data_IF_596487211093
#
_entry.id   IF_596487211093
#
_cell.length_a   1.000
_cell.length_b   1.000
_cell.length_c   1.000
_cell.angle_alpha   90.00
_cell.angle_beta   90.00
_cell.angle_gamma   90.00
#
_symmetry.space_group_name_H-M   'P 1'
#
loop_
_entity.id
_entity.type
_entity.pdbx_description
1 polymer ?
#
# COMPACT_ATOMS: atom_id res chain seq x y z
N UNK A 1 10.76 19.70 -31.00
CA UNK A 1 10.69 18.53 -30.94
C UNK A 1 11.94 18.02 -31.03
N UNK A 2 12.23 17.55 -29.74
CA UNK A 2 14.02 17.18 -30.14
C UNK A 2 14.10 15.77 -29.55
N UNK A 3 14.93 15.08 -30.58
CA UNK A 3 15.80 13.75 -30.47
C UNK A 3 15.46 12.84 -29.12
N UNK A 4 15.30 11.73 -29.73
CA UNK A 4 15.31 10.50 -28.63
C UNK A 4 15.48 10.72 -27.07
N UNK A 5 14.37 11.22 -26.50
CA UNK A 5 14.33 10.87 -24.89
C UNK A 5 15.07 9.76 -24.42
N UNK A 6 16.03 9.66 -23.89
CA UNK A 6 16.25 8.58 -22.96
C UNK A 6 15.21 8.39 -21.71
N UNK A 7 14.45 7.62 -22.20
CA UNK A 7 13.36 7.63 -21.27
C UNK A 7 13.65 6.47 -19.92
N UNK A 8 14.36 5.73 -20.55
CA UNK A 8 15.33 5.29 -18.67
C UNK A 8 15.84 6.02 -17.76
N UNK A 9 16.73 7.03 -18.92
CA UNK A 9 17.39 8.10 -17.96
C UNK A 9 16.65 9.26 -17.13
N UNK A 10 15.24 9.58 -17.76
CA UNK A 10 14.40 10.36 -17.47
C UNK A 10 13.52 9.86 -16.01
N UNK A 11 13.28 8.67 -16.58
CA UNK A 11 12.51 7.71 -15.57
C UNK A 11 13.19 7.81 -14.06
N UNK A 12 14.51 7.46 -13.94
CA UNK A 12 15.28 7.59 -13.06
C UNK A 12 15.55 8.78 -12.45
N UNK A 13 15.71 10.11 -13.16
CA UNK A 13 15.51 11.56 -12.40
C UNK A 13 14.63 11.92 -11.64
N UNK A 14 12.91 11.47 -12.49
CA UNK A 14 11.42 11.48 -11.88
C UNK A 14 11.58 10.71 -10.67
N UNK A 15 12.04 9.49 -10.55
CA UNK A 15 12.03 8.64 -9.54
C UNK A 15 12.98 9.40 -8.42
N UNK A 16 14.24 9.91 -8.19
CA UNK A 16 15.34 10.62 -7.46
C UNK A 16 14.15 12.04 -7.08
N UNK A 17 13.70 12.32 -8.09
CA UNK A 17 13.00 13.72 -7.42
C UNK A 17 11.68 13.30 -7.07
N UNK A 18 11.14 12.13 -6.36
CA UNK A 18 10.15 11.63 -5.93
C UNK A 18 8.71 12.22 -7.01
N UNK A 19 8.71 12.08 -7.99
CA UNK A 19 7.96 12.32 -9.04
C UNK A 19 7.24 10.54 -9.62
N UNK A 20 6.71 9.76 -8.91
CA UNK A 20 6.69 8.23 -8.91
C UNK A 20 5.77 7.90 -10.26
N UNK A 21 4.99 8.61 -10.36
CA UNK A 21 3.73 8.74 -11.39
C UNK A 21 4.43 9.06 -12.44
N UNK A 22 5.16 9.71 -13.33
CA UNK A 22 6.14 10.45 -14.29
C UNK A 22 7.16 9.15 -14.31
N UNK A 23 7.74 8.68 -13.59
CA UNK A 23 8.94 7.41 -13.41
C UNK A 23 8.12 6.70 -13.89
N UNK A 24 7.02 5.93 -12.81
CA UNK A 24 6.47 4.22 -13.67
C UNK A 24 5.95 4.94 -15.45
N UNK A 25 5.64 6.19 -15.48
CA UNK A 25 5.25 6.04 -16.99
C UNK A 25 6.74 6.36 -17.88
N UNK A 26 7.49 6.85 -17.89
CA UNK A 26 9.03 6.79 -18.70
C UNK A 26 9.50 5.50 -18.55
N UNK A 27 9.65 4.83 -17.23
CA UNK A 27 10.21 3.48 -17.10
C UNK A 27 9.56 2.57 -17.87
N UNK A 28 8.09 2.35 -17.82
CA UNK A 28 7.62 1.75 -18.52
C UNK A 28 7.83 1.48 -20.39
N UNK A 29 7.58 2.91 -20.87
CA UNK A 29 8.22 3.46 -22.13
C UNK A 29 9.77 2.83 -22.20
N UNK A 30 10.41 2.70 -21.60
CA UNK A 30 11.46 2.21 -21.46
C UNK A 30 11.92 1.00 -21.37
N UNK A 31 11.20 -0.01 -20.68
CA UNK A 31 10.87 -1.43 -21.52
C UNK A 31 10.36 -1.63 -22.34
N UNK A 32 9.23 -0.89 -23.34
CA UNK A 32 8.68 -1.43 -24.33
C UNK A 32 9.50 -0.95 -25.48
N UNK A 33 10.57 -0.30 -25.21
CA UNK A 33 11.94 0.04 -26.43
C UNK A 33 12.74 -0.64 -25.96
N UNK A 34 12.97 -1.13 -24.79
CA UNK A 34 14.11 -2.36 -24.62
C UNK A 34 13.69 -3.44 -23.59
N UNK A 35 12.84 -4.25 -23.98
CA UNK A 35 12.63 -5.26 -22.60
C UNK A 35 13.92 -6.01 -21.54
N UNK A 36 15.48 -5.88 -22.13
CA UNK A 36 16.18 -6.06 -21.43
C UNK A 36 16.64 -5.19 -20.71
N UNK A 37 16.13 -4.09 -21.28
CA UNK A 37 16.34 -3.21 -19.82
C UNK A 37 16.22 -3.29 -18.22
N UNK A 38 16.84 -3.67 -17.65
CA UNK A 38 16.75 -4.41 -16.48
C UNK A 38 16.91 -3.18 -15.11
N UNK A 39 17.27 -1.95 -15.29
CA UNK A 39 17.23 -1.22 -14.49
C UNK A 39 15.71 -0.15 -14.71
N UNK A 40 15.42 -0.07 -16.26
CA UNK A 40 13.71 0.03 -16.63
C UNK A 40 12.42 -1.11 -15.58
N UNK A 41 13.23 -2.13 -15.20
CA UNK A 41 12.24 -3.02 -14.15
C UNK A 41 12.59 -2.59 -12.75
N UNK A 42 13.67 -2.59 -12.57
CA UNK A 42 13.44 -1.95 -11.19
C UNK A 42 13.04 -1.29 -11.01
N UNK A 43 13.25 -0.03 -11.40
CA UNK A 43 13.29 1.34 -11.06
C UNK A 43 11.24 1.67 -11.34
N UNK A 44 10.64 0.81 -12.59
CA UNK A 44 9.31 0.73 -12.38
C UNK A 44 8.49 -0.07 -11.04
N UNK A 45 9.08 -0.64 -10.73
CA UNK A 45 8.88 -2.03 -9.75
C UNK A 45 8.85 -0.66 -8.43
N UNK A 46 9.74 0.12 -8.00
CA UNK A 46 10.15 0.71 -7.03
C UNK A 46 9.19 1.68 -7.22
N UNK A 47 9.18 2.97 -8.15
CA UNK A 47 7.73 4.04 -8.08
C UNK A 47 6.64 3.14 -8.04
N UNK A 48 6.44 1.93 -8.67
CA UNK A 48 4.48 1.42 -8.45
C UNK A 48 4.50 0.94 -6.61
N UNK A 49 5.43 0.61 -6.04
CA UNK A 49 5.39 0.22 -4.60
C UNK A 49 4.98 1.72 -3.70
N UNK A 50 5.94 3.04 -4.09
CA UNK A 50 5.81 3.80 -3.19
C UNK A 50 4.77 4.81 -3.62
N UNK A 51 3.93 4.36 -4.82
CA UNK A 51 2.25 4.77 -4.96
C UNK A 51 1.33 4.09 -4.46
N UNK A 52 2.30 2.54 -4.01
CA UNK A 52 1.24 1.37 -3.02
C UNK A 52 0.36 1.00 -3.60
N UNK A 53 0.63 0.56 -5.45
CA UNK A 53 0.06 0.02 -6.95
C UNK A 53 0.26 -1.57 -6.57
N UNK A 54 -0.41 -1.71 -5.28
CA UNK A 54 0.44 -3.57 -4.96
C UNK A 54 -0.11 -4.67 -6.67
N UNK A 55 -1.26 -4.37 -7.16
CA UNK A 55 -1.52 -5.35 -8.06
C UNK A 55 -0.81 -5.18 -9.29
N UNK A 56 -0.36 -3.79 -9.75
CA UNK A 56 0.31 -3.65 -10.50
C UNK A 56 2.03 -4.17 -10.20
N UNK A 57 2.60 -3.82 -8.85
CA UNK A 57 3.65 -4.31 -8.71
C UNK A 57 3.73 -6.20 -9.01
N UNK A 58 2.70 -6.41 -8.81
CA UNK A 58 2.53 -7.82 -8.27
C UNK A 58 2.64 -8.56 -10.56
N UNK A 59 1.83 -7.80 -11.07
CA UNK A 59 1.89 -8.14 -12.57
C UNK A 59 3.55 -7.78 -12.90
N UNK A 60 3.67 -6.68 -13.01
CA UNK A 60 5.04 -6.06 -13.42
C UNK A 60 6.27 -7.22 -12.62
N UNK A 61 6.10 -7.84 -11.43
CA UNK A 61 7.15 -8.96 -10.82
C UNK A 61 7.04 -10.17 -11.78
N UNK A 62 5.88 -10.24 -11.82
CA UNK A 62 5.57 -12.13 -12.75
C UNK A 62 6.08 -11.63 -13.76
N UNK A 63 5.58 -10.69 -14.89
CA UNK A 63 6.08 -9.77 -16.06
C UNK A 63 8.00 -10.51 -16.21
N UNK A 64 8.80 -9.75 -15.49
CA UNK A 64 10.10 -9.61 -15.32
C UNK A 64 10.31 -10.84 -14.60
N UNK A 65 9.91 -11.72 -14.05
CA UNK A 65 9.81 -12.84 -13.81
C UNK A 65 10.17 -14.03 -15.41
N UNK A 66 8.88 -13.58 -15.79
CA UNK A 66 8.64 -14.83 -17.11
C UNK A 66 9.33 -13.96 -18.21
N UNK A 67 9.86 -12.71 -18.34
CA UNK A 67 10.35 -12.18 -19.08
C UNK A 67 11.79 -13.25 -19.77
N UNK A 68 12.32 -13.65 -20.20
CA UNK A 68 13.47 -14.65 -20.87
C UNK A 68 14.33 -13.38 -21.48
N UNK A 69 16.18 -13.55 -21.20
CA UNK A 69 17.12 -12.85 -21.38
C UNK A 69 17.40 -11.66 -20.14
N UNK A 70 16.41 -11.32 -19.28
CA UNK A 70 16.66 -10.54 -18.53
C UNK A 70 17.86 -11.07 -16.71
N UNK A 71 18.96 -10.28 -17.23
CA UNK A 71 19.26 -10.46 -15.90
C UNK A 71 18.61 -11.00 -14.36
N UNK A 72 19.31 -11.54 -14.28
CA UNK A 72 19.03 -11.49 -12.39
C UNK A 72 18.74 -10.37 -11.29
N UNK A 73 18.45 -9.80 -10.91
CA UNK A 73 18.20 -8.79 -9.79
C UNK A 73 17.68 -9.32 -8.35
N UNK A 74 19.03 -9.01 -7.57
CA UNK A 74 18.59 -9.59 -6.18
C UNK A 74 17.35 -8.55 -5.05
N UNK A 75 17.64 -7.11 -6.14
CA UNK A 75 16.48 -6.15 -4.87
C UNK A 75 15.00 -6.78 -5.33
N UNK A 76 14.94 -7.59 -6.28
CA UNK A 76 13.63 -8.08 -6.66
C UNK A 76 12.75 -8.90 -5.97
N UNK A 77 13.71 -9.71 -4.71
CA UNK A 77 13.37 -10.67 -4.22
C UNK A 77 12.64 -10.20 -2.83
N UNK A 78 13.34 -9.12 -2.43
CA UNK A 78 12.35 -8.59 -1.40
C UNK A 78 11.09 -7.95 -1.84
N UNK A 79 10.56 -8.01 -2.67
CA UNK A 79 9.19 -7.16 -3.83
C UNK A 79 8.21 -8.55 -3.81
N UNK A 80 8.87 -9.53 -4.44
CA UNK A 80 8.50 -10.67 -4.56
C UNK A 80 8.02 -11.37 -3.40
N UNK A 81 9.25 -11.62 -2.30
CA UNK A 81 8.13 -11.89 -0.81
C UNK A 81 7.58 -10.84 -0.13
N UNK A 82 7.61 -9.78 -0.46
CA UNK A 82 6.28 -8.75 0.28
C UNK A 82 5.34 -9.07 -0.25
N UNK A 83 4.94 -9.06 -1.69
CA UNK A 83 3.70 -8.94 -2.90
C UNK A 83 3.39 -10.41 -2.43
N UNK A 84 4.00 -11.49 -2.42
CA UNK A 84 3.06 -12.91 -2.17
C UNK A 84 3.62 -13.79 -1.18
N UNK A 85 3.71 -12.79 0.11
CA UNK A 85 3.95 -13.93 1.31
C UNK A 85 2.49 -14.36 1.74
N UNK A 86 1.36 -14.52 1.05
CA UNK A 86 -0.26 -15.02 1.17
C UNK A 86 -0.19 -15.89 0.01
N UNK A 87 0.63 -16.29 -0.48
CA UNK A 87 0.67 -16.76 -2.12
C UNK A 87 1.77 -18.15 -2.47
N UNK A 88 2.30 -18.74 -1.71
CA UNK A 88 3.35 -19.13 -2.04
C UNK A 88 3.32 -20.12 -2.99
N UNK A 89 1.97 -20.49 -4.31
CA UNK A 89 2.02 -20.93 -5.62
C UNK A 89 2.78 -19.78 -6.21
N UNK A 90 2.92 -18.27 -6.65
CA UNK A 90 3.11 -17.50 -6.95
C UNK A 90 4.75 -16.89 -6.83
N UNK A 91 4.88 -17.36 -5.18
CA UNK A 91 5.99 -16.73 -5.13
C UNK A 91 7.27 -18.26 -5.23
N UNK A 92 6.25 -19.41 -5.32
CA UNK A 92 7.20 -20.30 -5.90
C UNK A 92 7.60 -20.75 -7.33
N UNK A 93 6.55 -20.59 -8.23
CA UNK A 93 6.64 -19.89 -9.38
C UNK A 93 7.42 -18.96 -9.87
N UNK A 94 7.62 -17.70 -9.15
CA UNK A 94 8.61 -16.37 -9.24
C UNK A 94 10.18 -16.59 -8.65
N UNK A 95 9.90 -17.67 -7.79
CA UNK A 95 11.67 -18.05 -7.17
C UNK A 95 12.00 -19.13 -8.59
N UNK A 96 11.45 -19.81 -9.18
CA UNK A 96 11.88 -20.74 -9.65
C UNK A 96 12.20 -19.93 -11.46
N UNK A 97 11.25 -19.28 -12.12
CA UNK A 97 11.77 -18.31 -13.00
C UNK A 97 12.94 -17.93 -12.75
N UNK A 98 12.79 -16.95 -11.65
CA UNK A 98 14.50 -16.13 -11.22
C UNK A 98 15.63 -16.90 -11.27
N UNK A 99 15.29 -18.29 -11.18
CA UNK A 99 16.42 -19.38 -10.90
C UNK A 99 17.16 -19.83 -12.20
N UNK A 100 16.51 -19.26 -13.33
CA UNK A 100 16.55 -19.93 -14.13
C UNK A 100 17.86 -18.61 -15.24
N UNK A 101 17.73 -17.34 -14.79
CA UNK A 101 17.91 -16.49 -15.04
C UNK A 101 19.94 -16.27 -14.89
N UNK A 102 20.31 -15.41 -15.72
CA UNK A 102 21.89 -15.39 -15.81
C UNK A 102 22.41 -14.22 -14.57
N UNK A 103 23.42 -14.31 -14.28
CA UNK A 103 24.24 -13.57 -12.51
C UNK A 103 23.63 -13.61 -11.80
N UNK A 104 22.84 -15.44 -11.49
CA UNK A 104 22.51 -15.40 -10.09
C UNK A 104 23.61 -15.35 -9.21
N UNK A 105 25.05 -15.68 -9.33
CA UNK A 105 26.10 -16.06 -8.50
C UNK A 105 25.78 -16.92 -7.55
N UNK A 106 26.05 -16.44 -6.03
CA UNK A 106 25.66 -17.47 -5.54
C UNK A 106 24.41 -17.55 -4.60
N UNK A 107 23.36 -17.47 -5.48
CA UNK A 107 22.22 -16.85 -4.89
C UNK A 107 20.89 -18.22 -5.52
N UNK A 108 22.08 -19.46 -6.13
CA UNK A 108 21.11 -20.24 -7.36
C UNK A 108 20.93 -20.97 -6.24
N UNK A 109 22.00 -21.78 -4.98
CA UNK A 109 21.07 -22.97 -4.06
C UNK A 109 20.36 -22.76 -3.29
N UNK A 110 20.20 -21.17 -2.45
CA UNK A 110 19.56 -20.67 -2.40
C UNK A 110 17.90 -20.60 -2.40
N UNK A 111 17.88 -19.80 -3.67
CA UNK A 111 16.44 -19.99 -4.87
C UNK A 111 15.63 -21.69 -4.80
N UNK A 112 16.86 -22.43 -5.01
CA UNK A 112 16.47 -23.66 -5.30
C UNK A 112 15.72 -24.13 -4.04
N UNK A 113 16.53 -23.82 -2.66
CA UNK A 113 15.90 -24.50 -1.66
C UNK A 113 14.53 -23.91 -1.25
N UNK A 114 14.84 -22.75 -1.72
CA UNK A 114 13.35 -21.63 -1.83
C UNK A 114 12.24 -22.15 -2.07
N UNK A 115 12.54 -22.36 -2.93
CA UNK A 115 11.15 -22.71 -4.00
C UNK A 115 10.89 -24.28 -3.46
N UNK A 116 11.72 -24.97 -3.24
CA UNK A 116 11.54 -26.58 -3.14
C UNK A 116 10.62 -26.71 -1.68
N UNK A 117 10.62 -25.76 -0.83
CA UNK A 117 9.97 -25.41 0.59
C UNK A 117 8.55 -24.92 0.09
N UNK A 118 8.34 -23.58 -0.69
CA UNK A 118 7.27 -23.12 -1.25
C UNK A 118 6.33 -23.76 -2.04
N UNK A 119 6.84 -24.81 -2.65
CA UNK A 119 6.49 -25.88 -3.72
C UNK A 119 5.70 -26.66 -2.27
N UNK A 120 6.10 -27.26 -1.74
CA UNK A 120 5.72 -28.45 -0.11
C UNK A 120 4.90 -27.81 0.62
N UNK A 121 5.07 -26.32 0.43
CA UNK A 121 3.92 -25.56 1.60
C UNK A 121 2.99 -25.35 0.50
N UNK A 122 2.72 -25.14 -0.56
CA UNK A 122 1.86 -25.09 -1.58
C UNK A 122 0.83 -26.29 -1.62
N UNK A 123 1.43 -27.30 -1.94
CA UNK A 123 1.09 -28.71 -2.12
C UNK A 123 0.50 -28.89 -0.47
N UNK A 124 0.43 -29.09 0.44
CA UNK A 124 -0.03 -29.46 1.89
C UNK A 124 -1.18 -28.63 1.58
N UNK A 125 -0.96 -27.14 1.29
CA UNK A 125 -2.35 -26.22 1.46
C UNK A 125 -3.72 -27.15 0.34
N UNK A 126 -3.02 -27.59 -1.19
CA UNK A 126 -3.95 -28.05 -1.97
C UNK A 126 -4.28 -29.35 -1.22
N UNK A 127 -3.70 -30.10 -0.53
CA UNK A 127 -4.04 -31.45 -0.13
C UNK A 127 -5.33 -30.93 1.23
N UNK A 128 -5.47 -30.14 1.70
CA UNK A 128 -6.19 -29.88 2.81
C UNK A 128 -7.31 -28.85 2.48
N UNK A 129 -7.60 -28.08 1.41
CA UNK A 129 -8.21 -27.50 0.71
C UNK A 129 -8.89 -28.01 -0.62
N UNK A 130 -8.07 -28.34 -1.48
CA UNK A 130 -8.37 -28.72 -3.00
C UNK A 130 -7.80 -27.23 -3.66
N UNK A 131 -7.27 -27.04 -5.05
CA UNK A 131 -6.77 -26.45 -5.69
C UNK A 131 -7.53 -25.12 -6.25
N UNK A 132 -8.98 -25.46 -6.99
CA UNK A 132 -9.97 -24.85 -6.87
C UNK A 132 -10.26 -23.94 -6.17
N UNK A 133 -10.91 -24.47 -4.66
CA UNK A 133 -11.04 -23.63 -3.46
C UNK A 133 -9.53 -22.63 -3.50
N UNK A 134 -8.68 -23.00 -3.41
CA UNK A 134 -7.56 -21.98 -3.46
C UNK A 134 -7.38 -20.83 -4.42
N UNK A 135 -7.78 -21.32 -5.77
CA UNK A 135 -8.17 -20.08 -6.91
C UNK A 135 -9.12 -19.64 -6.78
N UNK A 136 -10.19 -19.63 -6.71
CA UNK A 136 -11.11 -18.75 -5.71
C UNK A 136 -10.95 -17.91 -5.10
N UNK A 137 -9.90 -18.26 -3.36
CA UNK A 137 -9.58 -17.54 -2.38
C UNK A 137 -8.33 -16.62 -2.88
N UNK A 138 -8.40 -16.40 -4.58
CA UNK A 138 -7.34 -15.31 -5.11
C UNK A 138 -5.76 -16.65 -5.15
N UNK A 139 -5.04 -17.18 -4.48
CA UNK A 139 -4.06 -18.27 -4.75
C UNK A 139 -3.94 -18.17 -6.48
N UNK A 140 -3.53 -17.29 -7.27
CA UNK A 140 -3.86 -17.06 -8.55
C UNK A 140 -1.74 -17.74 -8.76
N UNK A 141 -1.83 -18.16 -10.15
CA UNK A 141 -0.25 -18.62 -10.99
C UNK A 141 0.17 -16.93 -11.28
N UNK A 142 1.71 -17.57 -11.66
CA UNK A 142 2.32 -16.19 -11.70
C UNK A 142 1.93 -16.20 -13.07
N UNK A 143 1.67 -17.08 -14.29
CA UNK A 143 1.20 -16.64 -15.40
C UNK A 143 0.18 -15.80 -15.43
N UNK A 144 -0.96 -16.49 -14.50
CA UNK A 144 -2.47 -15.46 -14.37
C UNK A 144 -2.03 -14.35 -14.16
N UNK A 145 -0.93 -13.62 -12.78
CA UNK A 145 -0.41 -12.05 -12.54
C UNK A 145 -0.04 -11.63 -13.90
N UNK A 146 0.85 -12.20 -15.04
CA UNK A 146 1.77 -11.39 -15.68
C UNK A 146 0.89 -11.21 -16.77
N UNK A 147 -0.43 -11.36 -16.85
CA UNK A 147 -1.50 -11.08 -18.32
C UNK A 147 -2.45 -10.22 -18.04
N UNK A 148 -2.14 -10.01 -16.12
CA UNK A 148 -3.47 -8.62 -16.02
C UNK A 148 -3.18 -7.61 -17.04
N UNK A 149 -3.85 -6.48 -17.28
CA UNK A 149 -4.21 -5.57 -17.88
C UNK A 149 -3.79 -4.56 -16.75
N UNK A 150 -2.68 -3.58 -16.87
CA UNK A 150 -2.59 -2.63 -15.67
C UNK A 150 -2.95 -1.29 -16.10
N UNK A 151 -2.98 -0.17 -15.66
CA UNK A 151 -3.28 1.19 -16.31
C UNK A 151 -2.27 1.39 -17.09
N UNK A 152 -0.96 1.49 -16.81
CA UNK A 152 -0.06 1.58 -17.86
C UNK A 152 0.66 1.07 -19.73
N UNK A 153 -0.56 -0.46 -19.41
CA UNK A 153 -0.95 -0.74 -21.14
C UNK A 153 -1.93 -0.31 -21.43
N UNK A 154 -2.84 -0.06 -20.84
CA UNK A 154 -4.00 0.58 -20.90
C UNK A 154 -4.13 1.82 -21.60
N UNK A 155 -3.11 2.30 -20.89
CA UNK A 155 -2.15 4.03 -21.62
C UNK A 155 -1.66 4.00 -22.99
N UNK A 156 -1.03 3.23 -23.26
CA UNK A 156 0.06 2.64 -24.00
C UNK A 156 -0.66 1.87 -25.56
N UNK A 157 -1.75 1.54 -24.92
CA UNK A 157 -2.66 1.01 -25.97
C UNK A 157 -3.82 2.05 -26.44
N UNK A 158 -4.30 2.94 -25.90
CA UNK A 158 -5.45 3.89 -26.32
C UNK A 158 -4.77 4.74 -26.96
N UNK A 159 -3.08 5.00 -26.81
CA UNK A 159 -2.02 5.64 -28.09
C UNK A 159 -2.39 7.21 -28.28
N UNK A 160 -3.22 7.95 -27.70
CA UNK A 160 -3.60 9.29 -27.29
C UNK A 160 -3.84 9.66 -26.71
N UNK A 161 -2.85 10.79 -26.08
CA UNK A 161 -2.83 10.95 -24.73
C UNK A 161 -4.45 11.77 -24.71
N UNK A 162 -4.75 12.75 -26.27
CA UNK A 162 -5.74 13.43 -25.89
C UNK A 162 -7.19 12.36 -25.53
N UNK A 163 -6.96 10.86 -26.39
CA UNK A 163 -8.41 10.02 -26.19
C UNK A 163 -8.32 9.64 -24.58
N UNK A 164 -7.16 9.51 -23.75
CA UNK A 164 -6.90 9.20 -22.24
C UNK A 164 -7.97 9.99 -21.75
N UNK A 165 -7.21 11.45 -21.97
CA UNK A 165 -7.54 12.87 -20.95
C UNK A 165 -8.84 13.16 -21.27
N UNK A 166 -9.56 12.45 -22.49
CA UNK A 166 -11.44 12.72 -22.86
C UNK A 166 -11.72 11.69 -21.63
N UNK A 167 -11.36 10.60 -22.06
CA UNK A 167 -12.18 9.57 -20.90
C UNK A 167 -11.98 9.82 -18.97
N UNK A 168 -10.71 10.40 -18.90
CA UNK A 168 -10.31 11.09 -17.79
C UNK A 168 -11.64 12.05 -17.35
N UNK A 169 -12.37 13.13 -18.26
CA UNK A 169 -12.97 13.80 -18.28
C UNK A 169 -14.16 13.57 -17.79
N UNK A 170 -14.75 12.32 -18.02
CA UNK A 170 -15.99 11.41 -18.42
C UNK A 170 -15.77 11.01 -16.77
N UNK A 171 -14.62 9.82 -16.25
CA UNK A 171 -14.57 9.10 -15.41
C UNK A 171 -14.12 9.44 -14.12
N UNK A 172 -13.52 10.59 -14.26
CA UNK A 172 -13.62 11.96 -12.89
C UNK A 172 -14.95 12.43 -12.12
N UNK A 173 -16.28 12.25 -12.78
CA UNK A 173 -17.33 12.66 -12.53
C UNK A 173 -18.47 11.59 -12.08
N UNK A 174 -17.85 10.04 -12.03
CA UNK A 174 -18.32 8.98 -11.82
C UNK A 174 -17.78 8.77 -10.80
N UNK A 175 -18.76 8.67 -8.99
CA UNK A 175 -18.27 7.98 -8.15
C UNK A 175 -17.66 7.22 -8.36
N UNK A 176 -17.73 6.09 -9.04
CA UNK A 176 -17.55 4.47 -8.81
C UNK A 176 -15.76 4.63 -9.47
N UNK A 177 -15.54 5.29 -10.85
CA UNK A 177 -14.28 5.10 -11.19
C UNK A 177 -13.61 6.94 -11.11
N UNK A 178 -13.92 7.78 -10.17
CA UNK A 178 -13.31 9.14 -9.74
C UNK A 178 -11.90 8.57 -9.33
N UNK A 179 -11.87 7.72 -8.44
CA UNK A 179 -10.47 7.14 -7.78
C UNK A 179 -9.56 6.78 -8.68
N UNK A 180 -10.46 5.74 -9.21
CA UNK A 180 -8.95 5.31 -10.18
C UNK A 180 -8.78 6.09 -11.59
N UNK A 181 -9.54 6.95 -11.74
CA UNK A 181 -9.64 8.20 -12.84
C UNK A 181 -7.90 9.03 -12.19
N UNK A 182 -7.89 9.32 -11.06
CA UNK A 182 -6.93 10.54 -10.49
C UNK A 182 -5.85 9.67 -10.33
N UNK A 183 -5.54 8.07 -9.94
CA UNK A 183 -4.48 7.68 -9.95
C UNK A 183 -4.36 7.14 -11.25
N UNK A 184 -4.76 7.04 -12.71
CA UNK A 184 -4.32 6.99 -13.76
C UNK A 184 -3.81 8.64 -14.16
N UNK A 185 -4.29 9.30 -13.89
CA UNK A 185 -4.02 11.12 -14.12
C UNK A 185 -2.64 11.01 -13.83
N UNK A 186 -2.09 10.47 -12.59
CA UNK A 186 -1.03 10.50 -11.58
C UNK A 186 0.14 10.24 -12.74
N UNK A 187 0.00 9.04 -13.63
CA UNK A 187 1.15 8.81 -14.24
C UNK A 187 0.95 8.80 -15.76
N UNK A 188 0.44 10.57 -15.85
CA UNK A 188 0.22 11.11 -17.61
C UNK A 188 0.78 12.49 -17.67
N UNK A 189 2.14 12.28 -17.78
CA UNK A 189 2.69 13.66 -17.73
C UNK A 189 2.45 14.75 -18.51
N UNK A 190 1.31 15.21 -18.93
CA UNK A 190 0.84 16.33 -19.43
C UNK A 190 0.06 17.11 -18.69
N UNK A 191 0.25 18.52 -19.10
CA UNK A 191 0.04 19.76 -18.35
C UNK A 191 -1.64 19.96 -17.90
N UNK A 192 -2.90 18.90 -18.86
CA UNK A 192 -4.35 19.00 -19.01
C UNK A 192 -4.46 18.10 -17.46
N UNK A 193 -3.30 16.84 -17.27
CA UNK A 193 -3.51 16.03 -16.22
C UNK A 193 -3.43 16.92 -15.06
N UNK A 194 -2.19 17.50 -14.68
CA UNK A 194 -1.96 18.55 -13.44
C UNK A 194 -3.72 19.57 -13.68
N UNK A 195 -3.63 20.04 -14.57
CA UNK A 195 -4.79 21.00 -14.75
C UNK A 195 -6.50 20.13 -13.93
N UNK A 196 -6.80 19.06 -14.01
CA UNK A 196 -8.20 18.14 -13.97
C UNK A 196 -7.35 17.95 -12.57
N UNK A 197 -6.52 17.15 -12.59
CA UNK A 197 -6.17 17.06 -10.86
C UNK A 197 -6.35 18.00 -9.40
N UNK A 198 -5.77 19.54 -9.88
CA UNK A 198 -6.03 20.70 -9.24
C UNK A 198 -7.22 20.58 -9.25
N UNK A 199 -8.19 20.86 -10.21
CA UNK A 199 -9.67 21.35 -10.09
C UNK A 199 -10.22 20.13 -9.29
N UNK A 200 -10.19 18.83 -9.38
CA UNK A 200 -10.42 17.70 -8.67
C UNK A 200 -10.21 18.10 -6.83
N UNK A 201 -8.88 18.43 -6.77
CA UNK A 201 -8.74 19.48 -5.21
C UNK A 201 -9.71 20.24 -4.45
N UNK A 202 -9.91 20.96 -5.75
CA UNK A 202 -11.27 22.25 -5.30
C UNK A 202 -12.61 21.60 -5.55
N UNK A 203 -13.47 20.26 -5.75
CA UNK A 203 -14.58 20.18 -6.45
C UNK A 203 -15.13 19.17 -5.02
N UNK A 204 -15.69 19.85 -4.35
CA UNK A 204 -16.77 19.48 -3.01
C UNK A 204 -17.93 19.01 -3.52
N UNK A 205 -17.96 18.32 -4.92
CA UNK A 205 -19.39 17.70 -4.96
C UNK A 205 -18.06 16.25 -5.61
N UNK A 206 -16.90 16.20 -4.75
CA UNK A 206 -16.42 14.70 -5.21
C UNK A 206 -15.64 13.90 -3.53
N UNK A 207 -15.92 12.80 -3.12
CA UNK A 207 -15.75 12.21 -1.99
C UNK A 207 -14.26 13.05 -1.86
N UNK A 208 -13.92 12.91 -0.44
CA UNK A 208 -12.81 13.55 0.42
C UNK A 208 -11.65 12.99 0.48
N UNK A 209 -11.85 11.84 0.35
CA UNK A 209 -10.60 10.16 -0.27
C UNK A 209 -10.42 10.97 -2.00
N UNK A 210 -10.84 10.81 -2.78
CA UNK A 210 -10.63 11.05 -3.95
C UNK A 210 -9.78 12.49 -4.32
N UNK A 211 -10.72 13.65 -3.30
CA UNK A 211 -9.97 14.83 -3.66
C UNK A 211 -8.36 14.49 -2.74
N UNK A 212 -8.21 14.34 -1.42
CA UNK A 212 -6.76 13.54 -1.04
C UNK A 212 -6.08 12.87 -1.67
N UNK A 213 -6.51 11.92 -2.69
CA UNK A 213 -5.80 11.57 -3.48
C UNK A 213 -4.88 12.18 -4.70
N UNK A 214 -6.21 13.21 -5.27
CA UNK A 214 -5.68 13.74 -6.17
C UNK A 214 -4.34 14.88 -5.97
N UNK A 215 -4.23 15.47 -4.66
CA UNK A 215 -3.01 15.91 -4.19
C UNK A 215 -1.81 15.08 -3.95
N UNK A 216 -1.84 13.86 -3.83
CA UNK A 216 -1.14 13.04 -3.86
C UNK A 216 -0.38 13.02 -5.36
N UNK A 217 -1.37 12.52 -6.07
CA UNK A 217 -1.39 12.44 -7.31
C UNK A 217 -0.71 13.93 -7.97
N UNK A 218 -1.19 14.65 -7.50
CA UNK A 218 -0.05 16.05 -8.45
C UNK A 218 1.80 15.91 -7.91
N UNK A 219 2.10 15.70 -6.86
CA UNK A 219 3.45 15.21 -6.14
C UNK A 219 3.58 14.12 -6.74
N UNK A 220 3.30 13.40 -7.08
CA UNK A 220 3.53 11.90 -7.87
C UNK A 220 3.89 12.41 -9.94
N UNK A 221 3.27 13.53 -9.97
CA UNK A 221 3.06 13.61 -11.20
C UNK A 221 4.05 14.78 -11.39
N UNK A 222 5.10 15.52 -9.98
CA UNK A 222 6.13 16.39 -10.66
C UNK A 222 5.84 17.48 -10.01
N UNK A 223 4.34 18.07 -9.69
CA UNK A 223 3.93 19.43 -9.16
C UNK A 223 4.38 19.34 -7.92
N UNK A 224 5.28 20.85 -7.71
CA UNK A 224 6.00 21.43 -6.77
C UNK A 224 5.29 22.67 -6.02
N UNK A 225 5.58 23.47 -5.15
CA UNK A 225 4.25 24.04 -4.38
C UNK A 225 3.46 23.90 -4.29
N UNK A 226 2.89 25.45 -3.99
CA UNK A 226 1.09 25.68 -3.32
C UNK A 226 0.34 24.62 -4.45
N UNK A 227 -0.52 23.59 -3.82
CA UNK A 227 -1.55 23.53 -3.99
C UNK A 227 -3.07 23.54 -3.61
N UNK A 228 -4.00 24.96 -3.53
CA UNK A 228 -4.99 24.80 -3.54
C UNK A 228 -5.86 23.62 -3.43
N UNK A 229 -6.65 23.28 -2.09
CA UNK A 229 -7.78 22.37 -1.29
C UNK A 229 -9.03 22.62 -0.72
N UNK A 230 -9.98 22.11 -1.02
CA UNK A 230 -11.28 22.34 -0.23
C UNK A 230 -11.87 21.07 -0.05
N UNK A 231 -11.82 21.22 1.54
CA UNK A 231 -13.02 20.08 2.15
C UNK A 231 -13.63 21.14 3.43
N UNK A 232 -14.76 19.88 3.48
CA UNK A 232 -15.66 20.36 5.07
C UNK A 232 -16.00 21.56 4.52
N UNK A 233 -16.54 22.40 3.34
CA UNK A 233 -16.68 23.80 3.38
C UNK A 233 -15.88 25.01 3.24
N UNK A 234 -14.71 24.84 3.78
CA UNK A 234 -13.36 25.00 3.92
C UNK A 234 -12.32 25.15 2.83
N UNK A 235 -11.00 26.34 2.18
CA UNK A 235 -10.57 25.96 1.31
C UNK A 235 -9.05 26.76 2.29
N UNK A 236 -7.96 25.30 1.58
CA UNK A 236 -6.59 25.00 2.36
C UNK A 236 -5.69 25.32 1.19
N UNK A 237 -4.59 26.07 1.58
CA UNK A 237 -3.40 25.75 0.57
C UNK A 237 -2.48 24.74 1.36
N UNK A 238 -1.81 24.21 0.54
CA UNK A 238 -1.03 22.58 1.11
C UNK A 238 -0.12 22.81 0.59
N UNK A 239 1.45 22.85 0.77
CA UNK A 239 2.34 22.80 0.11
C UNK A 239 2.80 21.47 -0.12
N UNK A 240 2.96 21.71 -1.22
CA UNK A 240 3.64 19.85 -1.54
C UNK A 240 5.16 19.55 -1.72
N UNK A 241 5.82 20.58 -1.35
CA UNK A 241 7.14 20.01 -1.37
C UNK A 241 7.34 19.78 0.29
N UNK A 242 6.31 20.75 1.64
CA UNK A 242 6.39 20.34 2.33
C UNK A 242 5.47 20.30 3.30
N UNK A 243 4.47 19.09 2.94
CA UNK A 243 3.10 19.19 3.71
C UNK A 243 2.66 18.43 4.71
N UNK A 244 1.96 19.82 5.72
CA UNK A 244 1.75 19.32 6.68
C UNK A 244 0.31 19.91 7.17
N UNK A 245 -0.79 18.97 7.60
CA UNK A 245 -0.02 17.67 7.94
C UNK A 245 0.77 16.79 7.26
N UNK A 246 1.10 15.41 7.37
CA UNK A 246 2.21 14.85 6.05
C UNK A 246 0.88 14.50 5.14
N UNK A 247 1.34 14.34 3.53
CA UNK A 247 0.82 13.63 2.64
C UNK A 247 1.12 12.44 2.17
N UNK A 248 0.60 11.23 2.36
CA UNK A 248 0.81 9.95 2.34
C UNK A 248 0.01 8.92 1.63
N UNK A 249 0.02 7.76 0.73
CA UNK A 249 -0.49 6.82 0.99
C UNK A 249 -0.70 5.43 2.08
N UNK A 250 0.92 5.50 2.94
CA UNK A 250 0.99 4.83 4.34
C UNK A 250 -0.10 5.63 5.28
N UNK A 251 0.17 4.22 6.30
CA UNK A 251 0.19 5.08 7.96
C UNK A 251 0.95 6.24 7.77
N UNK A 252 0.24 7.40 8.11
CA UNK A 252 0.93 8.81 8.75
C UNK A 252 1.82 8.07 9.85
N UNK A 253 3.20 8.84 9.68
CA UNK A 253 4.22 9.01 10.90
C UNK A 253 3.56 9.50 12.44
N UNK A 254 2.83 10.06 12.72
CA UNK A 254 1.97 10.58 13.47
C UNK A 254 1.39 9.73 14.44
N UNK A 255 1.22 8.35 13.51
CA UNK A 255 0.69 7.36 14.65
C UNK A 255 1.63 6.36 14.61
N UNK A 256 2.89 6.55 14.42
CA UNK A 256 3.62 4.93 14.65
C UNK A 256 3.86 5.00 16.47
N UNK A 257 3.97 6.19 17.24
CA UNK A 257 3.87 5.97 18.68
C UNK A 257 2.74 5.00 18.93
N UNK A 258 1.88 5.34 18.96
CA UNK A 258 0.54 4.62 19.30
C UNK A 258 0.19 3.48 18.78
N UNK A 259 0.73 2.78 17.89
CA UNK A 259 1.09 1.91 16.81
C UNK A 259 2.09 0.77 17.48
N UNK A 260 3.03 1.52 18.28
CA UNK A 260 4.03 0.64 19.43
C UNK A 260 3.72 0.60 20.83
N UNK A 261 2.83 1.40 21.19
CA UNK A 261 1.95 0.99 22.39
C UNK A 261 0.84 -0.10 22.27
N UNK A 262 0.27 0.01 21.41
CA UNK A 262 -0.89 -0.85 20.71
C UNK A 262 -0.46 -2.68 20.94
N UNK A 263 1.40 -2.52 20.06
CA UNK A 263 1.96 -3.76 20.22
C UNK A 263 2.45 -3.99 21.85
N UNK A 264 3.21 -2.87 22.23
CA UNK A 264 3.66 -3.07 24.25
C UNK A 264 2.26 -3.37 25.00
N UNK A 265 0.80 -3.44 24.61
CA UNK A 265 -0.39 -3.70 25.35
C UNK A 265 -0.29 -5.84 25.08
N UNK A 266 -0.16 -5.72 23.15
CA UNK A 266 0.15 -7.33 23.32
C UNK A 266 1.10 -7.92 23.76
N UNK A 267 2.35 -7.47 23.55
CA UNK A 267 3.23 -8.33 24.56
C UNK A 267 2.91 -8.70 26.05
N UNK A 268 2.75 -7.52 26.53
CA UNK A 268 1.99 -7.17 27.67
C UNK A 268 0.97 -8.83 28.36
N UNK A 269 -0.03 -8.58 27.58
CA UNK A 269 -0.85 -9.55 27.33
C UNK A 269 -0.68 -11.08 26.98
N UNK A 270 0.28 -11.25 26.01
CA UNK A 270 1.48 -12.38 26.24
C UNK A 270 2.64 -12.57 27.17
N UNK A 271 2.48 -11.92 28.07
CA UNK A 271 3.78 -12.31 29.19
C UNK A 271 5.13 -11.41 28.78
N UNK A 272 4.92 -11.28 27.86
CA UNK A 272 6.61 -10.77 26.94
C UNK A 272 7.26 -9.08 27.83
N UNK A 273 6.13 -8.49 28.50
CA UNK A 273 6.03 -6.96 29.45
C UNK A 273 5.75 -7.54 30.33
N UNK A 274 6.22 -6.81 31.80
CA UNK A 274 5.57 -6.68 32.62
C UNK A 274 4.30 -5.86 32.62
N UNK A 275 3.45 -6.38 33.86
CA UNK A 275 2.63 -5.15 34.12
C UNK A 275 3.12 -3.98 34.22
N UNK A 276 4.42 -3.64 35.28
CA UNK A 276 5.36 -2.59 35.97
C UNK A 276 5.99 -2.01 34.54
N UNK A 277 6.38 -2.68 33.67
CA UNK A 277 7.41 -2.24 32.47
C UNK A 277 6.30 -1.75 31.71
N UNK A 278 4.58 -2.36 31.26
CA UNK A 278 3.57 -1.97 30.65
C UNK A 278 2.99 -0.01 31.04
N UNK A 279 3.07 -0.12 32.58
CA UNK A 279 2.53 1.13 33.01
C UNK A 279 3.48 2.31 33.49
N UNK A 280 4.60 1.82 32.51
CA UNK A 280 6.26 2.96 33.06
C UNK A 280 6.15 3.69 31.52
N UNK A 281 5.75 2.30 30.81
CA UNK A 281 6.07 3.19 28.98
C UNK A 281 4.49 3.10 28.25
N UNK A 282 3.35 2.98 28.09
CA UNK A 282 1.86 2.55 28.07
C UNK A 282 1.38 4.69 28.32
N UNK A 283 1.76 5.28 29.12
CA UNK A 283 1.39 6.58 29.01
C UNK A 283 2.47 7.64 28.70
N UNK A 284 3.65 7.65 27.87
CA UNK A 284 4.55 7.66 27.56
C UNK A 284 4.04 8.14 26.34
N UNK A 285 4.07 9.65 25.68
CA UNK A 285 3.82 9.78 24.26
C UNK A 285 5.51 9.82 23.48
N UNK A 286 6.77 9.46 23.94
CA UNK A 286 7.95 9.44 23.30
C UNK A 286 7.41 8.58 22.34
N UNK A 287 8.04 8.96 20.92
CA UNK A 287 8.23 8.49 19.53
C UNK A 287 8.67 7.23 19.96
N UNK A 288 9.96 6.37 20.64
CA UNK A 288 10.22 5.58 20.64
C UNK A 288 11.08 4.71 21.72
N UNK A 289 10.78 3.27 21.81
CA UNK A 289 10.72 2.79 23.26
C UNK A 289 12.44 2.82 23.11
N UNK A 290 12.93 2.75 24.41
CA UNK A 290 14.31 2.08 24.46
C UNK A 290 14.31 0.66 24.15
N UNK A 291 15.80 0.42 23.83
CA UNK A 291 15.75 -1.06 23.03
C UNK A 291 15.14 -1.72 23.70
N UNK A 292 15.69 -2.17 25.23
CA UNK A 292 14.87 -3.13 26.04
C UNK A 292 14.02 -3.69 26.14
N UNK A 293 12.93 -2.52 25.48
CA UNK A 293 11.05 -2.78 25.60
C UNK A 293 11.41 -3.20 24.07
N UNK A 294 11.79 -2.45 23.35
CA UNK A 294 11.43 -2.44 21.61
C UNK A 294 11.87 -4.32 21.46
N UNK A 295 12.76 -4.97 22.05
CA UNK A 295 12.61 -6.29 21.87
C UNK A 295 11.63 -6.72 21.90
N UNK A 296 11.30 -6.99 23.62
CA UNK A 296 10.22 -7.53 24.15
C UNK A 296 9.04 -7.26 22.94
N UNK A 297 8.66 -5.78 23.02
CA UNK A 297 7.60 -5.59 22.02
C UNK A 297 7.46 -6.59 20.49
N UNK A 298 8.82 -6.76 20.02
CA UNK A 298 9.01 -7.17 18.16
C UNK A 298 8.58 -9.16 18.74
N UNK A 299 8.63 -9.81 19.96
CA UNK A 299 8.22 -10.78 20.73
C UNK A 299 7.22 -10.95 20.56
N UNK A 300 6.09 -9.78 20.75
CA UNK A 300 4.51 -9.84 20.64
C UNK A 300 4.22 -10.50 19.46
N UNK A 301 3.46 -11.49 19.34
CA UNK A 301 2.69 -12.18 17.77
C UNK A 301 1.08 -11.49 17.78
N UNK A 302 1.29 -10.76 16.82
CA UNK A 302 -0.42 -10.26 16.54
C UNK A 302 -0.13 -10.44 14.81
N UNK A 303 -1.36 -11.56 14.38
CA UNK A 303 -1.51 -11.95 13.69
C UNK A 303 -1.36 -10.67 12.06
N UNK A 304 -0.77 -10.62 11.20
CA UNK A 304 -0.66 -9.51 10.21
C UNK A 304 -1.70 -9.15 10.03
N UNK A 305 -3.13 -9.80 9.19
CA UNK A 305 -3.77 -9.54 9.09
C UNK A 305 -5.10 -8.16 9.65
N UNK A 306 -4.82 -8.47 11.45
CA UNK A 306 -5.55 -7.87 12.44
C UNK A 306 -4.92 -6.31 12.78
N UNK A 307 -3.58 -6.61 12.29
CA UNK A 307 -2.94 -5.17 12.03
C UNK A 307 -3.17 -4.39 11.01
N UNK A 308 -3.75 -4.88 9.83
CA UNK A 308 -3.35 -4.10 8.92
C UNK A 308 -5.35 -3.71 8.80
N UNK A 309 -6.32 -4.18 9.50
CA UNK A 309 -7.40 -3.53 9.69
C UNK A 309 -7.06 -2.10 10.25
N UNK A 310 -6.03 -2.05 11.08
CA UNK A 310 -6.00 -0.31 12.02
C UNK A 310 -5.23 0.36 11.05
N UNK A 311 -4.33 0.09 10.24
CA UNK A 311 -3.79 0.60 9.11
C UNK A 311 -4.17 1.14 8.57
N UNK A 312 -5.40 0.23 7.72
CA UNK A 312 -6.66 0.53 6.97
C UNK A 312 -7.73 1.95 7.42
N UNK A 313 -8.01 1.58 8.24
CA UNK A 313 -8.96 2.20 9.21
C UNK A 313 -8.36 3.96 9.42
N UNK A 314 -6.92 3.85 9.93
CA UNK A 314 -6.12 5.11 9.85
C UNK A 314 -6.33 5.61 8.43
N UNK A 315 -5.97 4.77 7.62
CA UNK A 315 -5.90 5.84 6.58
C UNK A 315 -7.30 6.21 5.64
N UNK A 316 -8.13 5.54 5.96
CA UNK A 316 -9.74 5.84 5.34
C UNK A 316 -10.04 7.31 5.92
N UNK A 317 -9.98 7.24 7.57
CA UNK A 317 -10.04 8.45 8.42
C UNK A 317 -8.87 9.47 7.66
N UNK A 318 -7.89 9.57 8.05
CA UNK A 318 -7.13 10.59 7.14
C UNK A 318 -7.57 10.85 5.69
N UNK A 319 -7.25 10.34 4.95
CA UNK A 319 -8.10 10.44 3.77
C UNK A 319 -9.29 11.53 3.43
N UNK A 320 -10.63 10.86 4.74
CA UNK A 320 -11.42 12.08 4.41
C UNK A 320 -11.38 13.28 5.12
N UNK A 321 -10.50 13.08 6.36
CA UNK A 321 -10.17 14.45 6.81
C UNK A 321 -9.04 15.30 6.77
N UNK A 322 -8.01 15.07 5.92
CA UNK A 322 -7.05 15.57 5.42
C UNK A 322 -7.43 17.32 4.67
N UNK A 323 -7.03 18.41 5.26
CA UNK A 323 -5.86 18.37 6.36
C UNK A 323 -6.09 18.33 7.73
N UNK A 324 -7.41 18.02 8.42
CA UNK A 324 -8.00 18.62 9.82
C UNK A 324 -7.64 16.93 9.93
N UNK A 325 -6.52 16.52 10.14
CA UNK A 325 -6.47 15.34 11.05
C UNK A 325 -6.25 15.56 12.44
N UNK A 326 -6.44 15.01 13.53
CA UNK A 326 -6.00 15.20 15.05
C UNK A 326 -4.14 15.00 14.90
N UNK A 327 -4.18 15.40 15.78
CA UNK A 327 -2.34 15.65 16.56
C UNK A 327 -2.63 14.39 17.15
N UNK A 328 -1.89 13.27 16.93
CA UNK A 328 -1.79 12.19 18.23
C UNK A 328 -0.87 12.85 19.06
N UNK A 329 -1.70 12.67 20.12
CA UNK A 329 -1.48 13.00 21.82
C UNK A 329 -2.02 11.66 22.75
N UNK A 330 -1.86 11.05 24.03
CA UNK A 330 -2.36 10.31 24.58
C UNK A 330 -2.70 8.78 23.49
N UNK A 331 -0.90 8.52 23.60
CA UNK A 331 -0.92 7.00 22.85
C UNK A 331 -1.37 6.14 23.23
N UNK A 332 -1.55 5.74 24.53
CA UNK A 332 -2.54 4.92 25.38
C UNK A 332 -3.48 4.81 24.63
N UNK A 333 -4.28 5.94 24.52
CA UNK A 333 -5.85 5.92 24.47
C UNK A 333 -6.19 5.76 22.88
N UNK A 334 -5.35 6.29 21.99
CA UNK A 334 -5.20 5.69 20.59
C UNK A 334 -4.88 4.30 20.46
N UNK A 335 -4.11 3.72 21.02
CA UNK A 335 -3.36 2.49 21.27
C UNK A 335 -4.67 1.65 21.73
N UNK A 336 -5.33 1.83 22.79
CA UNK A 336 -6.65 1.64 23.00
C UNK A 336 -7.99 1.77 22.24
N UNK A 337 -8.19 2.51 21.51
CA UNK A 337 -9.11 2.87 20.28
C UNK A 337 -8.77 1.95 18.99
N UNK A 338 -7.06 1.45 18.86
CA UNK A 338 -6.99 0.44 17.85
C UNK A 338 -7.24 -1.09 18.36
N UNK A 339 -7.38 -1.02 19.51
CA UNK A 339 -7.16 -3.11 19.86
C UNK A 339 -8.62 -2.95 19.92
N UNK A 340 -9.61 -1.98 20.76
CA UNK A 340 -11.20 -2.06 20.55
C UNK A 340 -11.48 -2.56 19.07
N UNK A 341 -10.85 -1.86 17.96
CA UNK A 341 -11.29 -1.69 16.82
C UNK A 341 -10.86 -3.19 16.44
N UNK A 342 -9.79 -3.86 16.83
CA UNK A 342 -9.08 -5.33 16.00
C UNK A 342 -9.95 -6.46 16.75
N UNK A 343 -10.36 -6.09 18.27
CA UNK A 343 -11.18 -7.16 18.77
C UNK A 343 -12.59 -7.16 18.44
N UNK A 344 -13.17 -6.01 17.95
CA UNK A 344 -14.31 -6.07 17.14
C UNK A 344 -14.65 -6.42 16.26
N UNK A 345 -13.62 -6.51 14.87
CA UNK A 345 -13.07 -6.93 13.60
C UNK A 345 -12.96 -8.32 13.85
N UNK A 346 -12.00 -9.26 14.68
CA UNK A 346 -11.51 -10.55 15.34
C UNK A 346 -13.05 -11.13 15.17
N UNK A 347 -14.33 -10.96 16.80
CA UNK A 347 -15.19 -11.60 17.22
C UNK A 347 -16.10 -11.73 15.62
N UNK A 348 -16.10 -10.35 15.31
CA UNK A 348 -17.23 -9.88 13.93
C UNK A 348 -17.00 -11.05 13.16
N UNK A 349 -15.90 -11.37 12.69
CA UNK A 349 -15.86 -13.25 11.91
C UNK A 349 -15.41 -13.99 12.54
N UNK A 350 -16.05 -14.00 13.66
CA UNK A 350 -15.85 -15.14 14.25
C UNK A 350 -14.35 -16.16 14.91
N UNK A 351 -13.45 -15.05 14.62
CA UNK A 351 -12.58 -15.41 14.97
C UNK A 351 -12.17 -15.61 16.99
N UNK A 352 -11.78 -16.22 17.63
CA UNK A 352 -11.16 -15.94 19.04
C UNK A 352 -10.43 -14.68 19.21
N UNK A 353 -10.71 -14.39 20.30
CA UNK A 353 -9.76 -13.15 20.91
C UNK A 353 -8.83 -13.82 22.12
N UNK A 354 -7.84 -14.11 22.15
CA UNK A 354 -7.36 -14.77 23.19
C UNK A 354 -6.72 -13.81 24.16
N UNK A 355 -6.48 -12.34 23.60
CA UNK A 355 -5.79 -11.76 24.75
C UNK A 355 -7.20 -11.20 26.02
N UNK A 356 -6.82 -9.95 26.50
CA UNK A 356 -7.75 -9.55 27.65
C UNK A 356 -8.47 -8.27 26.90
N UNK A 357 -9.10 -7.73 27.92
CA UNK A 357 -10.14 -6.64 27.57
C UNK A 357 -9.10 -5.41 27.13
N UNK A 358 -9.33 -4.95 26.03
CA UNK A 358 -8.47 -3.49 25.70
C UNK A 358 -9.21 -2.37 26.73
N UNK A 359 -8.40 -1.51 26.71
CA UNK A 359 -8.80 -0.56 28.10
C UNK A 359 -9.76 0.24 27.29
N UNK A 360 -10.93 0.57 28.53
CA UNK A 360 -11.92 1.56 27.89
C UNK A 360 -12.01 2.83 28.13
N UNK A 361 -11.05 3.56 28.05
CA UNK A 361 -10.92 5.15 28.22
C UNK A 361 -11.94 5.58 27.56
N UNK A 362 -12.74 6.58 28.05
CA UNK A 362 -13.52 7.81 27.10
C UNK A 362 -12.99 8.41 25.89
N UNK A 363 -11.78 8.99 26.31
CA UNK A 363 -11.08 9.55 24.60
C UNK A 363 -10.65 8.05 23.74
N UNK A 364 -10.49 7.03 24.15
CA UNK A 364 -10.52 6.04 23.30
C UNK A 364 -11.45 5.76 22.57
N UNK A 365 -12.21 5.97 23.19
CA UNK A 365 -14.09 5.71 22.48
C UNK A 365 -13.90 6.67 21.46
N UNK A 366 -13.84 7.52 21.82
CA UNK A 366 -13.13 8.96 20.59
C UNK A 366 -12.65 8.77 19.67
N UNK A 367 -11.38 8.03 19.90
CA UNK A 367 -10.81 7.99 18.72
C UNK A 367 -11.01 6.71 18.05
N UNK A 368 -11.65 5.78 18.46
CA UNK A 368 -12.28 4.64 17.77
C UNK A 368 -13.61 5.03 17.09
N UNK A 369 -14.22 6.18 17.36
CA UNK A 369 -15.61 6.32 16.61
C UNK A 369 -14.87 7.47 15.55
N UNK A 370 -13.84 8.00 15.96
CA UNK A 370 -13.34 9.10 14.31
C UNK A 370 -12.67 8.21 13.54
N UNK A 371 -12.19 7.57 13.87
CA UNK A 371 -11.50 6.35 12.85
C UNK A 371 -12.64 5.46 11.95
N UNK A 372 -14.01 4.92 12.88
CA UNK A 372 -14.98 4.49 11.85
C UNK A 372 -15.77 5.66 11.25
N UNK A 373 -15.45 6.61 11.74
CA UNK A 373 -16.37 7.61 11.01
C UNK A 373 -15.51 7.80 9.56
N UNK A 374 -14.13 7.95 9.10
CA UNK A 374 -13.65 7.05 7.54
C UNK A 374 -14.08 5.54 6.97
N UNK A 375 -14.36 5.07 7.62
CA UNK A 375 -15.15 3.58 6.97
C UNK A 375 -16.46 3.41 7.84
N UNK A 376 -17.31 3.99 7.16
CA UNK A 376 -18.89 4.06 8.27
C UNK A 376 -19.86 2.90 8.17
N UNK A 377 -19.17 1.74 6.58
CA UNK A 377 -19.54 0.55 6.42
C UNK A 377 -18.98 -1.15 7.31
N UNK A 378 -17.60 -0.37 7.62
CA UNK A 378 -16.77 -1.06 8.53
C UNK A 378 -17.53 -2.92 9.09
N UNK A 379 -18.59 -2.26 9.51
CA UNK A 379 -18.97 -3.29 10.55
C UNK A 379 -20.67 -4.04 9.80
N UNK A 380 -20.30 -3.39 8.15
CA UNK A 380 -21.54 -4.35 7.18
C UNK A 380 -20.55 -4.83 6.53
N UNK A 381 -19.22 -4.53 6.33
CA UNK A 381 -17.87 -5.51 5.77
C UNK A 381 -18.04 -6.66 6.95
N UNK A 382 -17.74 -6.79 7.73
CA UNK A 382 -17.39 -7.56 9.02
C UNK A 382 -18.45 -8.59 9.44
N UNK A 383 -19.69 -8.00 8.73
CA UNK A 383 -21.19 -8.80 8.65
C UNK A 383 -21.31 -9.82 7.81
N UNK A 384 -21.43 -9.09 6.33
CA UNK A 384 -20.81 -9.76 4.79
C UNK A 384 -19.47 -10.50 5.07
N UNK A 385 -18.54 -10.44 5.09
CA UNK A 385 -17.53 -11.61 5.64
C UNK A 385 -17.99 -12.98 6.62
N UNK A 386 -18.62 -12.50 7.53
CA UNK A 386 -19.16 -13.83 8.70
C UNK A 386 -20.30 -14.42 7.32
N UNK A 387 -21.02 -13.81 6.36
CA UNK A 387 -21.74 -14.49 5.79
C UNK A 387 -21.17 -15.60 5.02
N UNK A 388 -19.89 -15.37 4.29
CA UNK A 388 -18.96 -16.38 3.22
C UNK A 388 -18.22 -17.08 4.09
N UNK A 389 -17.33 -17.17 5.27
CA UNK A 389 -17.14 -17.71 6.06
C UNK A 389 -18.11 -19.23 6.73
#
# INVERSE_FOLDING_TARGET
MNQTADYGAMGRHYLQAESYGVAAFCLYRAILENKLNSNAWNGLLLALTFMRKEYDVQTVLARFALQPDLPYDSDMITFAMMMWQHNPRALSEWVQAVSQKENLGNHQEMLVELHADLSKGYEALVAEHGEESLAEKGMASLQEYAVRRIELDWMHEEGAVDTIYQNAQEWITDPEHALSCVRLLCMLPDLRSEKLLRRVCRNEELDSKVRTHALLALRWLGVRGNAKFNNFGESFVIDLDNPQPELTVSVPAVFKPALSRMLLWVAKEQGHVTAEEYEAWASNDEPEFPEDIAEKVKQAELPSQLQEVVHTLIRAAYDKYYPLVPTVKGTREWAAGFLMLIKDYALGLGMGWPLGEPEQHEQAVLHRNWLLSGSPDFYEVVQSAKQQA
#
